data_IF_308365607699
#
_entry.id   IF_308365607699
#
_cell.length_a   1.000
_cell.length_b   1.000
_cell.length_c   1.000
_cell.angle_alpha   90.00
_cell.angle_beta   90.00
_cell.angle_gamma   90.00
#
_symmetry.space_group_name_H-M   'P 1'
#
loop_
_entity.id
_entity.type
_entity.pdbx_description
1 polymer ?
#
# COMPACT_ATOMS: atom_id res chain seq x y z
N UNK A 1 11.76 -8.49 -9.55
CA UNK A 1 10.77 -7.87 -10.05
C UNK A 1 9.44 -8.08 -11.06
N UNK A 2 9.79 -8.81 -11.89
CA UNK A 2 8.77 -9.69 -12.69
C UNK A 2 7.86 -10.36 -11.75
N UNK A 3 7.96 -10.86 -10.79
CA UNK A 3 6.75 -11.68 -10.04
C UNK A 3 5.85 -10.35 -9.45
N UNK A 4 6.15 -9.24 -8.92
CA UNK A 4 5.89 -7.97 -8.69
C UNK A 4 4.94 -7.57 -9.43
N UNK A 5 5.63 -7.29 -10.57
CA UNK A 5 4.73 -6.52 -12.26
C UNK A 5 3.56 -7.46 -12.53
N UNK A 6 4.03 -8.81 -13.37
CA UNK A 6 2.90 -9.40 -13.66
C UNK A 6 1.83 -10.03 -12.57
N UNK A 7 1.85 -9.93 -11.48
CA UNK A 7 0.92 -10.61 -10.42
C UNK A 7 0.40 -9.22 -10.43
N UNK A 8 0.93 -7.74 -9.85
CA UNK A 8 0.17 -6.24 -9.86
C UNK A 8 -1.22 -6.54 -11.07
N UNK A 9 -0.15 -6.76 -12.71
CA UNK A 9 -0.83 -6.84 -13.63
C UNK A 9 -2.34 -8.01 -13.44
N UNK A 10 -1.99 -9.47 -12.99
CA UNK A 10 -3.09 -9.71 -13.39
C UNK A 10 -3.71 -9.83 -12.36
N UNK A 11 -4.00 -9.50 -10.96
CA UNK A 11 -4.64 -8.90 -9.79
C UNK A 11 -5.36 -7.79 -10.26
N UNK A 12 -4.96 -6.47 -10.93
CA UNK A 12 -5.69 -5.53 -11.77
C UNK A 12 -6.22 -5.74 -12.61
N UNK A 13 -6.10 -6.48 -13.59
CA UNK A 13 -6.67 -7.29 -14.97
C UNK A 13 -8.15 -8.06 -14.46
N UNK A 14 -7.83 -8.71 -13.18
CA UNK A 14 -8.68 -9.77 -12.73
C UNK A 14 -10.49 -8.18 -12.01
N UNK A 15 -9.72 -7.54 -11.52
CA UNK A 15 -10.59 -6.71 -10.79
C UNK A 15 -11.08 -5.86 -12.27
N UNK A 16 -10.38 -5.39 -12.88
CA UNK A 16 -11.09 -4.51 -14.06
C UNK A 16 -12.33 -5.30 -15.01
N UNK A 17 -11.89 -7.24 -15.23
CA UNK A 17 -12.70 -7.54 -15.69
C UNK A 17 -14.07 -8.09 -14.84
N UNK A 18 -14.28 -7.79 -13.48
CA UNK A 18 -15.06 -8.38 -12.53
C UNK A 18 -16.56 -7.55 -12.81
N UNK A 19 -17.89 -8.57 -12.94
CA UNK A 19 -18.68 -8.10 -13.18
C UNK A 19 -19.34 -7.73 -12.00
N UNK A 20 -20.14 -6.59 -11.62
CA UNK A 20 -21.00 -6.53 -10.28
C UNK A 20 -22.82 -6.44 -11.07
N UNK A 21 -23.01 -7.19 -10.62
CA UNK A 21 -24.57 -7.12 -11.33
C UNK A 21 -25.54 -6.13 -10.78
N UNK A 22 -25.17 -5.79 -9.72
CA UNK A 22 -26.17 -5.17 -8.50
C UNK A 22 -25.56 -4.07 -7.76
N UNK A 23 -26.17 -2.64 -7.62
CA UNK A 23 -25.35 -1.72 -7.25
C UNK A 23 -26.05 -1.94 -5.43
N UNK A 24 -24.23 -2.05 -5.22
CA UNK A 24 -24.04 -2.02 -3.66
C UNK A 24 -24.11 -0.70 -3.16
N UNK A 25 -24.93 -0.32 -2.76
CA UNK A 25 -25.26 1.28 -2.17
C UNK A 25 -24.46 1.36 -1.00
N UNK A 26 -22.97 1.17 -0.34
CA UNK A 26 -22.75 1.61 0.74
C UNK A 26 -23.54 2.85 1.46
N UNK A 27 -23.40 2.49 3.08
CA UNK A 27 -24.38 3.34 3.73
C UNK A 27 -22.68 3.98 4.76
N UNK A 28 -22.80 5.85 4.55
CA UNK A 28 -23.86 6.67 4.44
C UNK A 28 -24.08 6.87 2.80
N UNK A 29 -25.48 6.95 2.53
CA UNK A 29 -25.68 6.89 0.78
C UNK A 29 -25.58 8.59 0.65
N UNK A 30 -24.40 9.23 -0.51
CA UNK A 30 -24.31 10.30 -0.70
C UNK A 30 -25.52 10.86 -1.45
N UNK A 31 -25.80 11.91 -1.24
CA UNK A 31 -27.09 12.78 -2.08
C UNK A 31 -26.27 13.39 -2.88
N UNK A 32 -25.27 13.73 -3.31
CA UNK A 32 -24.40 14.24 -4.27
C UNK A 32 -22.74 13.68 -4.92
N UNK A 33 -22.32 14.06 -5.81
CA UNK A 33 -20.57 13.46 -6.14
C UNK A 33 -20.27 14.50 -5.26
N UNK A 34 -20.34 15.79 -4.40
CA UNK A 34 -19.47 16.24 -3.72
C UNK A 34 -19.59 16.07 -2.18
N UNK A 35 -20.86 15.26 -1.78
CA UNK A 35 -20.81 14.47 -0.56
C UNK A 35 -19.85 13.20 -0.80
N UNK A 36 -20.10 12.29 -1.73
CA UNK A 36 -19.42 10.91 -2.50
C UNK A 36 -17.97 11.21 -2.08
N UNK A 37 -17.20 12.57 -2.88
CA UNK A 37 -15.89 12.77 -2.57
C UNK A 37 -15.82 12.93 -1.14
N UNK A 38 -16.47 14.18 -0.07
CA UNK A 38 -15.94 14.41 1.08
C UNK A 38 -15.28 13.16 2.00
N UNK A 39 -16.94 12.28 1.60
CA UNK A 39 -16.75 10.63 2.44
C UNK A 39 -15.80 10.07 2.29
N UNK A 40 -15.30 10.28 0.81
CA UNK A 40 -14.08 9.22 0.12
C UNK A 40 -13.05 10.01 0.90
N UNK A 41 -12.71 11.52 0.76
CA UNK A 41 -11.60 11.62 1.69
C UNK A 41 -11.46 11.73 2.63
N UNK A 42 -12.76 11.71 3.56
CA UNK A 42 -12.44 11.56 5.18
C UNK A 42 -12.18 10.06 5.31
N UNK A 43 -12.53 9.04 4.26
CA UNK A 43 -12.41 7.88 4.91
C UNK A 43 -10.71 7.23 4.74
N UNK A 44 -10.04 8.05 3.26
CA UNK A 44 -8.88 8.22 3.14
C UNK A 44 -7.87 8.07 4.23
N UNK A 45 -8.18 9.62 4.52
CA UNK A 45 -7.12 10.66 5.53
C UNK A 45 -7.04 10.32 6.60
N UNK A 46 -8.36 10.30 7.39
CA UNK A 46 -9.35 9.98 8.54
C UNK A 46 -9.69 8.75 8.90
N UNK A 47 -9.31 7.48 8.42
CA UNK A 47 -10.11 6.84 8.67
C UNK A 47 -11.58 6.68 9.15
N UNK A 48 -12.23 7.60 8.72
CA UNK A 48 -13.54 8.12 9.96
C UNK A 48 -14.50 6.87 9.99
N UNK A 49 -14.51 5.95 9.19
CA UNK A 49 -15.18 4.51 9.81
C UNK A 49 -14.87 3.73 11.06
N UNK A 50 -13.41 3.53 10.91
CA UNK A 50 -12.37 3.08 11.57
C UNK A 50 -12.46 3.90 13.67
N UNK A 51 -12.49 5.32 13.09
CA UNK A 51 -12.67 6.08 14.47
C UNK A 51 -13.36 5.94 15.37
N UNK A 52 -15.19 5.58 14.17
CA UNK A 52 -16.20 5.65 15.21
C UNK A 52 -16.76 4.20 15.56
N UNK A 53 -15.84 3.43 15.48
CA UNK A 53 -16.17 2.05 15.99
C UNK A 53 -15.42 1.46 16.41
N UNK A 54 -13.92 1.76 16.32
CA UNK A 54 -12.61 1.31 17.10
C UNK A 54 -11.44 2.28 17.18
N UNK A 55 -11.85 2.77 18.26
CA UNK A 55 -10.39 4.39 18.24
C UNK A 55 -9.37 3.67 19.09
N UNK A 56 -9.03 2.40 19.53
CA UNK A 56 -7.97 1.87 20.20
C UNK A 56 -7.24 1.24 18.65
N UNK A 57 -7.89 1.04 17.81
CA UNK A 57 -7.30 0.63 16.48
C UNK A 57 -7.07 1.33 15.66
N UNK A 58 -8.01 2.56 15.63
CA UNK A 58 -7.73 3.63 15.33
C UNK A 58 -6.03 4.79 15.11
N UNK A 59 -6.16 4.86 16.07
CA UNK A 59 -4.73 5.25 16.84
C UNK A 59 -3.31 4.47 16.09
N UNK A 60 -3.70 3.20 16.55
CA UNK A 60 -2.59 2.14 16.10
C UNK A 60 -2.42 2.19 14.24
N UNK A 61 -3.52 2.03 13.91
CA UNK A 61 -3.83 2.42 12.50
C UNK A 61 -3.00 3.25 11.31
N UNK A 62 -3.96 4.51 12.33
CA UNK A 62 -3.25 5.93 11.78
C UNK A 62 -2.06 6.51 11.68
N UNK A 63 -1.37 6.32 13.09
CA UNK A 63 0.00 6.19 13.26
C UNK A 63 0.77 5.09 12.45
N UNK A 64 0.30 4.28 11.90
CA UNK A 64 1.45 3.20 11.29
C UNK A 64 0.98 3.75 10.06
N UNK A 65 0.01 4.37 9.12
CA UNK A 65 0.06 4.31 7.86
C UNK A 65 0.58 5.62 7.95
N UNK A 66 0.52 6.66 8.52
CA UNK A 66 0.86 8.02 8.71
C UNK A 66 2.77 8.04 8.30
N UNK A 67 2.84 7.45 9.45
CA UNK A 67 4.64 6.64 9.24
C UNK A 67 5.15 5.75 8.19
N UNK A 68 4.62 4.84 7.80
CA UNK A 68 4.41 4.13 6.52
C UNK A 68 4.67 5.25 5.14
N UNK A 69 3.82 6.36 5.05
CA UNK A 69 3.54 6.81 3.62
C UNK A 69 4.75 8.11 3.75
N UNK A 70 4.96 8.28 5.18
CA UNK A 70 6.24 9.04 5.21
C UNK A 70 7.50 8.23 5.34
N UNK A 71 7.95 7.03 5.30
CA UNK A 71 8.99 6.18 5.30
C UNK A 71 9.05 6.36 3.70
N UNK A 72 8.07 5.54 3.32
CA UNK A 72 8.06 5.65 1.60
C UNK A 72 8.40 7.20 0.88
N UNK A 73 8.13 8.12 1.32
CA UNK A 73 8.11 9.29 0.95
C UNK A 73 9.36 9.60 0.63
N UNK A 74 10.28 9.35 2.13
CA UNK A 74 11.57 9.78 2.63
C UNK A 74 12.54 8.96 1.95
N UNK A 75 12.17 7.55 2.01
CA UNK A 75 13.32 6.92 0.54
C UNK A 75 12.99 7.45 -0.42
N UNK A 76 12.08 7.63 -1.12
CA UNK A 76 11.94 8.07 -2.83
C UNK A 76 12.85 9.64 -2.44
N UNK A 77 12.29 10.71 -2.16
CA UNK A 77 12.38 12.26 -2.15
C UNK A 77 14.14 12.13 -1.75
N UNK A 78 14.58 11.26 0.18
CA UNK A 78 15.65 11.54 0.67
C UNK A 78 17.21 10.75 -0.39
N UNK A 79 16.68 9.41 -1.02
CA UNK A 79 17.69 8.67 -1.73
C UNK A 79 18.05 9.59 -3.05
N UNK A 80 16.71 10.15 -3.82
CA UNK A 80 16.78 10.99 -4.58
C UNK A 80 17.98 12.36 -4.74
N UNK A 81 17.38 13.07 -3.81
CA UNK A 81 18.17 14.29 -3.65
C UNK A 81 18.98 14.44 -2.47
N UNK A 82 19.50 12.72 -2.17
CA UNK A 82 20.49 12.87 -1.37
C UNK A 82 20.58 13.15 0.20
N UNK A 83 19.25 13.88 0.60
CA UNK A 83 18.77 14.07 1.94
C UNK A 83 19.11 15.62 2.06
N UNK A 84 18.63 16.08 0.98
CA UNK A 84 19.35 17.60 0.13
C UNK A 84 17.88 18.56 0.12
N UNK A 85 16.75 17.53 0.14
CA UNK A 85 15.50 18.16 -0.53
C UNK A 85 15.17 19.43 0.24
N UNK A 86 15.66 19.83 1.52
CA UNK A 86 14.82 20.87 2.30
C UNK A 86 16.23 22.72 1.32
N UNK A 87 17.05 21.92 0.84
CA UNK A 87 17.77 22.74 0.27
C UNK A 87 16.65 23.55 -0.94
N UNK A 88 16.10 22.98 -1.38
CA UNK A 88 15.22 24.08 -2.52
C UNK A 88 14.30 24.42 -1.68
N UNK A 89 14.06 24.61 -0.38
CA UNK A 89 13.03 25.68 0.21
C UNK A 89 13.71 26.40 0.87
N UNK A 90 14.83 27.05 0.50
CA UNK A 90 16.02 27.88 1.30
C UNK A 90 16.93 27.40 1.98
N UNK A 91 16.56 26.63 2.87
CA UNK A 91 17.63 25.64 3.70
C UNK A 91 19.17 25.55 3.54
N UNK A 92 19.55 25.50 4.26
CA UNK A 92 21.36 25.43 4.38
C UNK A 92 21.72 23.56 3.73
N UNK A 93 22.60 23.15 3.37
CA UNK A 93 22.83 21.60 3.06
C UNK A 93 22.94 21.04 4.15
N UNK A 94 23.54 21.08 4.79
CA UNK A 94 23.81 20.66 6.44
C UNK A 94 22.48 20.43 7.36
N UNK A 95 21.57 21.83 7.39
CA UNK A 95 20.22 21.80 7.64
C UNK A 95 19.54 20.58 7.07
N UNK A 96 19.36 20.49 5.77
CA UNK A 96 18.38 19.63 5.15
C UNK A 96 18.71 18.25 5.31
N UNK A 97 20.16 17.88 5.49
CA UNK A 97 20.25 16.23 6.02
C UNK A 97 20.48 16.23 7.19
N UNK A 98 20.27 16.92 8.06
CA UNK A 98 20.20 16.76 9.50
C UNK A 98 17.99 16.34 9.82
N UNK A 99 17.61 17.39 9.57
CA UNK A 99 16.04 17.47 9.05
C UNK A 99 15.76 16.14 8.49
N UNK A 100 16.61 15.43 7.49
CA UNK A 100 16.32 14.32 6.48
C UNK A 100 16.05 13.36 7.44
N UNK A 101 17.07 13.41 8.25
CA UNK A 101 18.17 12.59 9.72
C UNK A 101 16.65 12.37 10.74
N UNK A 102 16.58 13.52 10.80
CA UNK A 102 15.52 13.67 12.27
C UNK A 102 13.81 13.13 12.09
N UNK A 103 13.54 13.38 10.65
CA UNK A 103 12.36 12.90 9.86
C UNK A 103 12.02 11.25 9.85
N UNK A 104 13.33 11.28 8.95
CA UNK A 104 13.40 9.90 8.83
C UNK A 104 13.46 8.63 9.74
N UNK A 105 14.24 8.78 10.70
CA UNK A 105 14.30 8.66 12.21
C UNK A 105 13.24 8.32 13.45
N UNK A 106 12.39 9.39 12.96
CA UNK A 106 11.53 9.75 14.21
C UNK A 106 10.11 8.87 13.58
N UNK A 107 10.01 9.05 12.06
CA UNK A 107 8.98 8.23 11.38
C UNK A 107 9.31 6.78 11.65
N UNK A 108 10.76 6.42 11.01
CA UNK A 108 10.68 4.61 11.60
C UNK A 108 10.65 4.44 13.09
N UNK A 109 10.32 4.76 13.81
CA UNK A 109 10.20 4.98 15.10
C UNK A 109 8.65 4.59 15.43
N UNK A 110 8.32 5.65 15.15
CA UNK A 110 6.46 5.49 15.17
C UNK A 110 6.21 4.33 14.35
N UNK A 111 6.99 4.04 13.10
CA UNK A 111 6.68 3.04 12.17
C UNK A 111 6.52 2.21 13.20
N UNK A 112 7.91 1.99 13.84
CA UNK A 112 8.03 0.41 14.80
C UNK A 112 6.90 0.45 15.76
N UNK A 113 6.63 1.44 16.46
CA UNK A 113 5.82 1.86 17.77
C UNK A 113 4.38 1.07 17.24
N UNK A 114 4.13 1.54 16.31
CA UNK A 114 2.27 0.99 15.19
C UNK A 114 2.69 0.10 15.30
N UNK A 115 3.11 -0.66 14.62
CA UNK A 115 3.68 -2.06 13.82
C UNK A 115 3.75 -3.48 15.84
N UNK A 116 4.09 -2.50 16.40
CA UNK A 116 4.40 -3.59 17.72
C UNK A 116 2.94 -3.57 18.37
N UNK A 117 1.87 -2.25 18.32
CA UNK A 117 1.12 -1.85 18.69
C UNK A 117 -0.06 -3.03 18.14
N UNK A 118 0.33 -3.02 17.01
CA UNK A 118 -1.24 -3.77 16.21
C UNK A 118 -1.00 -5.08 16.27
N UNK A 119 0.50 -5.66 16.63
CA UNK A 119 1.24 -6.70 16.59
C UNK A 119 0.47 -7.64 18.00
N UNK A 120 0.46 -6.70 18.89
CA UNK A 120 0.27 -6.97 20.26
C UNK A 120 -0.85 -7.06 20.90
N UNK A 121 -1.80 -6.74 20.39
CA UNK A 121 -3.55 -6.22 19.75
C UNK A 121 -3.85 -7.50 19.33
N UNK A 122 -3.13 -7.96 18.12
CA UNK A 122 -3.54 -9.30 17.21
C UNK A 122 -3.28 -10.54 18.18
N UNK A 123 -2.65 -10.20 19.31
CA UNK A 123 -2.11 -11.45 20.02
C UNK A 123 -3.11 -11.40 21.84
N UNK A 124 -3.59 -10.18 21.97
CA UNK A 124 -3.94 -10.08 23.25
C UNK A 124 -5.55 -10.00 23.08
N UNK A 125 -6.21 -9.43 22.27
CA UNK A 125 -7.66 -9.63 21.95
C UNK A 125 -8.32 -10.34 21.27
N UNK A 126 -9.14 -11.23 22.43
CA UNK A 126 -9.40 -12.41 22.08
C UNK A 126 -10.54 -12.39 20.67
N UNK A 127 -11.78 -11.60 20.29
CA UNK A 127 -12.43 -11.36 19.12
C UNK A 127 -11.27 -10.98 18.03
N UNK A 128 -10.05 -10.37 18.06
CA UNK A 128 -9.16 -10.06 16.84
C UNK A 128 -8.46 -11.20 16.57
N UNK A 129 -8.07 -12.06 17.55
CA UNK A 129 -7.70 -13.49 17.35
C UNK A 129 -8.39 -14.47 16.30
N UNK A 130 -9.60 -14.27 17.22
CA UNK A 130 -10.65 -15.47 15.94
C UNK A 130 -11.10 -15.10 15.04
N UNK A 131 -10.60 -13.53 14.41
CA UNK A 131 -10.95 -13.35 12.44
C UNK A 131 -9.78 -13.01 11.96
N UNK A 132 -8.48 -13.66 12.73
CA UNK A 132 -7.23 -13.53 12.50
C UNK A 132 -6.62 -14.43 11.54
N UNK A 133 -6.17 -14.53 10.01
CA UNK A 133 -5.53 -15.22 9.43
C UNK A 133 -3.98 -15.76 9.84
N UNK A 134 -3.53 -17.09 9.65
CA UNK A 134 -2.06 -16.83 9.96
C UNK A 134 -1.31 -16.01 8.64
N UNK A 135 -2.25 -15.53 7.59
CA UNK A 135 -1.31 -14.76 6.72
C UNK A 135 -1.09 -13.05 7.20
N UNK A 136 -2.03 -12.83 7.95
CA UNK A 136 -1.62 -11.32 8.75
C UNK A 136 -0.88 -11.04 9.61
N UNK A 137 -0.45 -12.30 10.49
CA UNK A 137 0.66 -12.20 11.45
C UNK A 137 2.25 -12.52 10.73
N UNK A 138 2.31 -12.95 9.37
CA UNK A 138 2.91 -13.18 8.52
C UNK A 138 3.51 -11.74 8.23
N UNK A 139 2.64 -10.93 7.63
CA UNK A 139 3.15 -9.79 6.74
C UNK A 139 3.24 -8.55 8.10
N UNK A 140 2.63 -8.62 9.33
CA UNK A 140 3.13 -7.76 10.11
C UNK A 140 4.39 -7.94 10.92
N UNK A 141 4.94 -8.96 11.03
CA UNK A 141 6.04 -9.94 11.25
C UNK A 141 7.36 -9.83 9.90
N UNK A 142 6.87 -9.80 8.79
CA UNK A 142 7.50 -9.10 7.57
C UNK A 142 8.03 -7.52 7.81
N UNK A 143 6.93 -6.65 7.98
CA UNK A 143 7.23 -5.67 7.93
C UNK A 143 7.72 -5.13 8.91
N UNK A 144 7.71 -5.71 10.14
CA UNK A 144 8.55 -5.46 11.24
C UNK A 144 9.81 -5.84 11.71
N UNK A 145 10.29 -6.89 10.67
CA UNK A 145 11.35 -7.20 10.33
C UNK A 145 11.99 -5.97 9.71
N UNK A 146 11.73 -5.64 8.70
CA UNK A 146 12.28 -4.50 7.34
C UNK A 146 12.55 -3.15 8.04
N UNK A 147 11.13 -3.36 9.29
CA UNK A 147 11.06 -1.62 10.08
C UNK A 147 12.62 -1.82 10.62
N UNK A 148 12.68 -2.68 11.38
CA UNK A 148 13.46 -3.22 12.67
C UNK A 148 15.06 -3.11 11.99
N UNK A 149 15.05 -3.74 10.66
CA UNK A 149 16.51 -3.91 10.30
C UNK A 149 16.76 -2.00 9.97
N UNK A 150 15.94 -1.41 9.22
CA UNK A 150 16.12 0.04 8.80
C UNK A 150 16.11 0.81 10.13
N UNK A 151 15.80 0.86 11.05
CA UNK A 151 15.75 1.52 11.94
C UNK A 151 17.14 1.65 12.76
N UNK A 152 18.46 0.08 12.95
CA UNK A 152 18.96 -0.46 13.35
C UNK A 152 20.09 0.24 12.15
N UNK A 153 19.96 0.31 10.83
CA UNK A 153 21.34 1.28 9.76
C UNK A 153 20.55 2.03 10.09
N UNK A 154 19.73 2.79 10.70
CA UNK A 154 19.78 4.50 10.98
C UNK A 154 20.19 4.82 11.83
N UNK A 155 20.06 3.79 13.27
CA UNK A 155 20.91 4.81 14.62
C UNK A 155 22.57 4.61 14.48
N UNK A 156 22.62 3.72 13.69
CA UNK A 156 24.09 2.99 13.72
C UNK A 156 24.54 2.90 12.47
N UNK A 157 24.55 4.66 11.83
CA UNK A 157 24.73 4.63 10.66
C UNK A 157 26.21 4.49 10.32
N UNK A 158 27.26 5.04 11.51
CA UNK A 158 28.68 5.11 11.09
C UNK A 158 29.09 3.34 10.65
N UNK A 159 28.26 2.43 11.60
CA UNK A 159 29.34 1.11 11.95
C UNK A 159 28.25 0.00 11.02
N UNK A 160 27.16 0.53 10.70
CA UNK A 160 26.05 -0.62 10.62
C UNK A 160 25.05 -0.06 9.30
N UNK A 161 25.24 1.08 8.99
CA UNK A 161 24.39 1.94 8.32
C UNK A 161 24.96 1.96 6.67
N UNK A 162 24.67 2.83 6.12
CA UNK A 162 25.21 3.13 4.44
C UNK A 162 24.62 4.45 3.91
N UNK A 163 25.49 5.05 3.66
CA UNK A 163 25.25 6.77 2.82
C UNK A 163 24.22 6.14 1.82
N UNK A 164 23.17 7.75 1.74
CA UNK A 164 22.74 8.09 0.41
C UNK A 164 22.91 7.67 -1.17
N UNK A 165 24.25 7.88 -1.27
CA UNK A 165 24.78 8.43 -2.36
C UNK A 165 24.79 6.68 -2.95
N UNK A 166 25.45 6.02 -2.42
CA UNK A 166 25.80 4.16 -2.95
C UNK A 166 24.40 3.49 -2.95
N UNK A 167 23.48 3.72 -2.16
CA UNK A 167 22.03 3.32 -2.64
C UNK A 167 21.36 3.74 -3.82
N UNK A 168 21.86 5.81 -3.67
CA UNK A 168 20.71 6.07 -5.24
C UNK A 168 21.63 5.73 -6.18
N UNK A 169 23.06 4.98 -6.42
CA UNK A 169 23.82 4.19 -7.43
C UNK A 169 22.94 2.98 -7.97
N UNK A 170 23.00 2.44 -6.62
CA UNK A 170 22.90 1.35 -6.53
C UNK A 170 21.12 0.93 -7.30
N UNK A 171 20.23 1.95 -6.76
CA UNK A 171 18.89 2.15 -7.26
C UNK A 171 18.50 2.22 -8.66
N UNK A 172 19.27 3.18 -9.11
CA UNK A 172 19.85 3.66 -10.70
C UNK A 172 20.17 2.64 -11.66
N UNK A 173 21.02 1.57 -11.14
CA UNK A 173 21.20 0.51 -12.14
C UNK A 173 19.95 -0.54 -12.07
N UNK A 174 19.35 -0.60 -10.70
CA UNK A 174 18.09 -1.10 -10.84
C UNK A 174 16.82 -1.10 -11.84
N UNK A 175 16.25 0.18 -11.65
CA UNK A 175 15.53 0.56 -12.88
C UNK A 175 16.08 0.92 -14.11
N UNK A 176 17.20 1.27 -14.46
CA UNK A 176 17.70 1.17 -15.39
C UNK A 176 18.40 0.30 -16.21
N UNK A 177 17.77 -1.02 -15.64
CA UNK A 177 17.76 -2.58 -15.63
C UNK A 177 19.51 -3.03 -16.29
N UNK A 178 20.43 -2.52 -15.38
CA UNK A 178 22.00 -2.54 -16.04
C UNK A 178 22.58 -3.43 -14.72
N UNK A 179 23.65 -4.18 -14.84
CA UNK A 179 24.00 -4.93 -14.09
C UNK A 179 24.42 -4.09 -13.22
N UNK A 180 24.39 -4.24 -11.64
CA UNK A 180 25.33 -3.62 -10.50
C UNK A 180 26.29 -4.58 -10.50
N UNK A 181 27.81 -3.60 -10.25
CA UNK A 181 29.50 -4.10 -10.47
C UNK A 181 29.37 -4.70 -8.87
N UNK A 182 30.40 -5.71 -9.14
CA UNK A 182 30.17 -6.96 -7.77
C UNK A 182 30.79 -6.33 -6.62
N UNK A 183 31.80 -5.04 -7.04
CA UNK A 183 32.93 -4.07 -6.19
C UNK A 183 32.09 -3.16 -5.77
N UNK A 184 30.42 -3.26 -5.41
CA UNK A 184 29.77 -1.93 -5.75
C UNK A 184 29.45 -1.94 -3.73
N UNK A 185 29.86 -0.95 -3.16
CA UNK A 185 29.87 -0.48 -1.78
C UNK A 185 28.70 -1.31 -1.17
N UNK A 186 27.47 -1.23 -1.26
CA UNK A 186 25.98 -2.17 -1.21
C UNK A 186 26.30 -3.31 -1.07
N UNK A 187 27.18 -3.82 -1.48
CA UNK A 187 26.93 -5.29 -1.29
C UNK A 187 28.11 -5.84 -0.04
N UNK A 188 28.74 -4.80 0.85
CA UNK A 188 29.89 -4.85 1.50
C UNK A 188 28.83 -4.80 2.96
N UNK A 189 27.43 -4.12 2.72
CA UNK A 189 26.84 -3.78 3.90
C UNK A 189 26.20 -5.14 4.05
N UNK A 190 26.16 -5.95 5.27
CA UNK A 190 25.25 -6.79 5.33
C UNK A 190 23.62 -6.72 5.78
N UNK A 191 23.63 -5.38 6.95
CA UNK A 191 22.23 -5.25 7.48
C UNK A 191 21.45 -4.61 5.49
N UNK A 192 22.09 -3.61 4.97
CA UNK A 192 21.20 -3.08 3.55
C UNK A 192 21.17 -3.99 2.69
N UNK A 193 21.79 -5.11 2.59
CA UNK A 193 21.69 -6.45 1.83
C UNK A 193 20.47 -7.28 2.02
N UNK A 194 20.49 -7.48 3.72
CA UNK A 194 18.80 -8.11 3.94
C UNK A 194 18.00 -7.28 4.27
N UNK A 195 18.07 -5.61 4.43
CA UNK A 195 16.95 -5.20 4.32
C UNK A 195 16.09 -5.25 2.88
N UNK A 196 16.84 -4.80 1.99
CA UNK A 196 16.49 -5.23 0.34
C UNK A 196 16.37 -6.58 0.44
N UNK A 197 16.53 -7.81 1.04
CA UNK A 197 16.06 -9.09 0.58
C UNK A 197 14.51 -9.09 1.63
N UNK A 198 14.25 -8.69 2.27
CA UNK A 198 13.17 -8.78 3.01
C UNK A 198 12.16 -7.90 1.98
N UNK A 199 12.75 -6.70 1.79
CA UNK A 199 11.68 -6.04 1.12
C UNK A 199 11.95 -6.39 -0.24
N UNK A 200 12.27 -6.90 -1.43
CA UNK A 200 12.62 -7.94 -2.20
C UNK A 200 10.94 -9.31 -2.10
N UNK A 201 11.49 -10.04 -0.66
CA UNK A 201 10.22 -10.84 -0.28
C UNK A 201 9.11 -9.69 -0.31
N UNK A 202 9.00 -8.85 0.69
CA UNK A 202 7.48 -7.77 0.82
C UNK A 202 7.23 -7.90 -1.17
N UNK A 203 7.77 -7.34 -2.03
CA UNK A 203 7.28 -6.93 -3.17
C UNK A 203 6.89 -8.25 -4.06
N UNK A 204 7.35 -9.74 -3.49
CA UNK A 204 7.01 -10.93 -4.62
C UNK A 204 5.56 -11.18 -3.53
N UNK A 205 5.29 -10.77 -2.84
CA UNK A 205 3.99 -11.48 -1.68
C UNK A 205 2.78 -10.14 -1.92
N UNK A 206 3.25 -8.76 -2.59
CA UNK A 206 2.70 -7.91 -2.48
C UNK A 206 1.30 -7.94 -3.04
N UNK A 207 1.46 -8.39 -4.58
CA UNK A 207 0.15 -8.63 -5.45
C UNK A 207 -0.90 -9.54 -5.14
N UNK A 208 -0.41 -10.82 -4.31
CA UNK A 208 -1.64 -12.00 -3.95
C UNK A 208 -1.67 -11.41 -2.11
N UNK A 209 -1.40 -10.54 -1.83
CA UNK A 209 -1.31 -10.25 -0.21
C UNK A 209 -2.59 -9.14 0.04
N UNK A 210 -2.96 -8.55 1.58
CA UNK A 210 -4.28 -7.64 2.03
C UNK A 210 -3.48 -6.46 1.76
N UNK A 211 -1.92 -6.55 1.40
CA UNK A 211 -1.46 -4.62 1.48
C UNK A 211 -2.02 -4.40 0.21
N UNK A 212 -2.48 -4.85 -1.07
CA UNK A 212 -3.48 -4.16 -2.41
C UNK A 212 -4.12 -3.49 -1.44
N UNK A 213 -5.08 -3.66 -0.53
CA UNK A 213 -5.85 -2.82 -0.24
C UNK A 213 -6.15 -1.17 -0.61
N UNK A 214 -4.64 -0.84 -0.52
CA UNK A 214 -4.67 1.08 -1.25
C UNK A 214 -5.13 0.56 -2.73
N UNK A 215 -5.15 -0.33 -3.55
CA UNK A 215 -5.25 -0.44 -5.07
C UNK A 215 -7.21 -0.75 -4.90
N UNK A 216 -7.12 -1.58 -4.30
CA UNK A 216 -8.38 -1.97 -3.82
C UNK A 216 -9.83 -1.00 -3.64
N UNK A 217 -8.94 -0.09 -2.79
CA UNK A 217 -10.01 1.54 -2.46
C UNK A 217 -10.36 1.96 -3.81
N UNK A 218 -9.61 2.04 -4.44
CA UNK A 218 -9.83 2.79 -5.82
C UNK A 218 -10.12 2.21 -7.23
N UNK A 219 -9.89 1.12 -6.72
CA UNK A 219 -10.58 -0.31 -8.08
C UNK A 219 -11.82 -0.12 -7.60
N UNK A 220 -12.58 -0.60 -6.67
CA UNK A 220 -13.74 -0.54 -5.61
C UNK A 220 -14.78 0.31 -6.34
N UNK A 221 -14.23 1.92 -6.33
CA UNK A 221 -14.91 2.97 -7.05
C UNK A 221 -15.14 2.56 -8.11
N UNK A 222 -14.37 2.52 -9.28
CA UNK A 222 -14.21 2.15 -10.56
C UNK A 222 -15.29 1.03 -10.88
N UNK A 223 -15.38 -0.09 -10.17
CA UNK A 223 -16.14 -1.06 -10.46
C UNK A 223 -17.15 -1.09 -10.14
N UNK A 224 -17.51 -0.32 -9.13
CA UNK A 224 -18.72 0.17 -8.41
C UNK A 224 -19.64 0.86 -9.31
N UNK A 225 -18.66 1.83 -9.95
CA UNK A 225 -19.49 2.42 -11.41
C UNK A 225 -19.85 1.66 -12.68
N UNK A 226 -19.55 0.39 -12.60
CA UNK A 226 -19.62 0.06 -13.58
C UNK A 226 -21.01 -1.09 -13.50
N UNK A 227 -22.27 -0.55 -13.17
CA UNK A 227 -23.09 -1.31 -13.22
C UNK A 227 -23.57 -2.13 -14.57
N UNK A 228 -23.16 -3.51 -15.02
CA UNK A 228 -23.47 -4.01 -16.12
C UNK A 228 -25.43 -4.29 -15.78
N UNK A 229 -25.85 -3.53 -16.74
CA UNK A 229 -26.91 -3.80 -17.51
C UNK A 229 -27.38 -5.17 -17.37
N UNK A 230 -26.63 -5.89 -17.89
CA UNK A 230 -26.74 -7.18 -18.90
C UNK A 230 -26.15 -8.42 -17.64
N UNK A 231 -27.50 -9.34 -17.56
CA UNK A 231 -27.01 -10.32 -16.77
C UNK A 231 -25.25 -10.95 -16.80
N UNK A 232 -24.61 -11.03 -16.01
CA UNK A 232 -23.10 -12.27 -16.12
C UNK A 232 -23.49 -13.26 -17.01
N UNK A 233 -22.62 -13.86 -18.27
CA UNK A 233 -22.80 -14.50 -19.45
C UNK A 233 -22.50 -15.70 -18.11
N UNK A 234 -23.82 -17.00 -18.78
CA UNK A 234 -23.70 -18.20 -17.94
C UNK A 234 -23.77 -18.35 -16.11
N UNK A 235 -24.67 -17.81 -15.96
CA UNK A 235 -25.74 -17.67 -14.65
C UNK A 235 -26.17 -18.61 -14.75
N UNK A 236 -26.69 -20.16 -13.98
CA UNK A 236 -27.39 -21.20 -14.12
C UNK A 236 -28.90 -20.37 -14.20
N UNK A 237 -29.68 -20.78 -15.18
CA UNK A 237 -31.59 -20.37 -15.22
C UNK A 237 -31.53 -18.96 -15.54
N UNK A 238 -30.77 -18.43 -16.16
CA UNK A 238 -30.81 -17.05 -16.76
C UNK A 238 -30.50 -17.24 -18.43
N UNK A 239 -31.51 -17.36 -19.16
CA UNK A 239 -31.75 -17.07 -20.33
C UNK A 239 -32.02 -15.73 -20.83
N UNK A 240 -30.75 -14.66 -21.14
CA UNK A 240 -30.87 -13.80 -21.17
C UNK A 240 -31.83 -13.22 -22.64
N UNK A 241 -31.94 -14.29 -23.52
CA UNK A 241 -32.43 -14.18 -24.56
C UNK A 241 -33.82 -14.32 -24.34
N UNK A 242 -34.16 -15.45 -23.76
CA UNK A 242 -35.15 -15.44 -23.11
C UNK A 242 -36.60 -14.44 -22.45
N UNK A 243 -35.26 -13.83 -21.55
CA UNK A 243 -36.12 -12.70 -20.78
C UNK A 243 -35.97 -11.27 -21.57
N UNK A 244 -35.27 -11.12 -22.89
CA UNK A 244 -35.46 -10.17 -23.48
C UNK A 244 -36.93 -10.54 -24.41
N UNK A 245 -36.94 -11.48 -24.48
CA UNK A 245 -38.17 -11.88 -25.42
C UNK A 245 -39.68 -11.94 -24.54
N UNK A 246 -39.39 -12.01 -23.44
CA UNK A 246 -40.35 -11.78 -22.10
C UNK A 246 -40.68 -10.32 -22.12
N UNK A 247 -40.15 -9.29 -22.38
CA UNK A 247 -40.42 -7.93 -22.27
C UNK A 247 -39.80 -7.56 -20.66
N UNK A 248 -38.64 -8.10 -20.37
CA UNK A 248 -38.08 -7.52 -19.02
C UNK A 248 -37.67 -6.60 -18.83
N UNK A 249 -37.86 -5.46 -19.49
CA UNK A 249 -37.28 -4.33 -19.81
C UNK A 249 -35.53 -4.20 -20.19
N UNK A 250 -35.02 -5.28 -20.51
CA UNK A 250 -33.31 -5.67 -20.79
C UNK A 250 -33.06 -5.37 -22.15
N UNK A 251 -32.32 -3.68 -21.48
CA UNK A 251 -31.36 -3.06 -22.62
C UNK A 251 -31.09 -4.08 -24.12
N UNK A 252 -31.60 -3.64 -25.27
CA UNK A 252 -30.96 -4.27 -26.71
C UNK A 252 -29.31 -4.08 -26.72
N UNK A 253 -28.71 -4.76 -26.88
CA UNK A 253 -27.03 -4.86 -26.55
C UNK A 253 -26.66 -3.47 -27.67
N UNK A 254 -27.30 -2.77 -28.27
CA UNK A 254 -27.02 -1.58 -29.40
C UNK A 254 -26.48 -0.62 -28.89
N UNK A 255 -26.85 -0.05 -27.77
CA UNK A 255 -26.39 1.32 -27.58
C UNK A 255 -24.50 0.99 -26.62
N UNK A 256 -23.71 0.73 -27.76
CA UNK A 256 -22.23 1.53 -27.31
C UNK A 256 -22.37 3.03 -28.31
N UNK A 257 -21.85 3.60 -27.20
CA UNK A 257 -21.50 4.82 -27.79
C UNK A 257 -21.23 5.35 -26.39
#
# INVERSE_FOLDING_TARGET
MVIFTFGLLYRLGRWAGSRIVHNITLSPFPQSNTQALGILGAELIFFRSLFNFDRPLWIGAWLMHIALFSVIGGHVVGIYFLGRQFVYLGMSASLSENMSAVLGTSMGLLMLAGLLYLLIRRFTIAKVKEVTGPSDYLHLVLLLTIVVIGNIMRLWEHDLGISYAPVKDYVTHLVMLQPVPMNHEVLTKPLFVLHLLFVQILLMIFPFSKLMHVFGMFAERWIINRVYKEPAPGLPNVDVAAARAAGAGLPSGDGAA
#
